data_IF_425921487463
#
_entry.id   IF_425921487463
#
_cell.length_a   1.000
_cell.length_b   1.000
_cell.length_c   1.000
_cell.angle_alpha   90.00
_cell.angle_beta   90.00
_cell.angle_gamma   90.00
#
_symmetry.space_group_name_H-M   'P 1'
#
loop_
_entity.id
_entity.type
_entity.pdbx_description
1 polymer ?
#
# COMPACT_ATOMS: atom_id res chain seq x y z
N UNK A 1 -23.36 -21.08 -19.22
CA UNK A 1 -22.09 -20.41 -19.32
C UNK A 1 -21.80 -19.55 -18.19
N UNK A 2 -20.48 -20.09 -17.45
CA UNK A 2 -19.89 -19.45 -16.39
C UNK A 2 -18.98 -17.98 -16.99
N UNK A 3 -19.72 -16.96 -17.04
CA UNK A 3 -19.15 -15.95 -16.83
C UNK A 3 -17.65 -15.70 -15.54
N UNK A 4 -16.53 -15.70 -16.30
CA UNK A 4 -15.38 -15.86 -15.84
C UNK A 4 -15.24 -14.23 -15.78
N UNK A 5 -15.36 -13.79 -14.07
CA UNK A 5 -15.14 -12.14 -14.35
C UNK A 5 -13.52 -11.84 -13.70
N UNK A 6 -12.22 -11.12 -14.86
CA UNK A 6 -11.32 -10.65 -14.97
C UNK A 6 -11.01 -9.35 -14.46
N UNK A 7 -10.45 -8.82 -13.65
CA UNK A 7 -10.40 -7.42 -13.19
C UNK A 7 -8.92 -7.35 -12.99
N UNK A 8 -8.13 -6.39 -13.74
CA UNK A 8 -6.69 -5.72 -13.51
C UNK A 8 -6.38 -4.73 -12.57
N UNK A 9 -5.87 -4.25 -11.72
CA UNK A 9 -5.45 -3.52 -10.63
C UNK A 9 -4.25 -2.68 -10.70
N UNK A 10 -3.76 -1.57 -10.69
CA UNK A 10 -2.72 -1.12 -11.06
C UNK A 10 -2.55 -0.32 -9.48
N UNK A 11 -1.17 -1.57 -8.98
CA UNK A 11 -0.82 -0.59 -7.59
C UNK A 11 0.78 -0.61 -7.37
N UNK A 12 1.54 -0.01 -6.90
CA UNK A 12 2.52 0.18 -6.46
C UNK A 12 3.66 -0.53 -6.16
N UNK A 13 4.49 -0.73 -6.96
CA UNK A 13 5.69 -1.81 -6.81
C UNK A 13 6.39 -2.48 -5.77
N UNK A 14 6.53 -1.23 -4.54
CA UNK A 14 6.37 -1.42 -3.26
C UNK A 14 5.45 -1.79 -2.31
N UNK A 15 4.59 -1.39 -2.90
CA UNK A 15 2.92 -2.05 -2.10
C UNK A 15 3.04 -3.26 -2.52
N UNK A 16 2.83 -4.12 -3.66
CA UNK A 16 2.61 -5.03 -4.10
C UNK A 16 3.66 -6.23 -3.12
N UNK A 17 5.03 -6.08 -3.00
CA UNK A 17 5.79 -6.27 -1.96
C UNK A 17 4.94 -7.08 -0.87
N UNK A 18 4.36 -5.84 -0.24
CA UNK A 18 3.62 -6.22 0.94
C UNK A 18 2.17 -7.07 0.84
N UNK A 19 1.75 -6.77 -0.40
CA UNK A 19 0.69 -7.18 -0.60
C UNK A 19 0.71 -8.99 -1.12
N UNK A 20 1.71 -9.43 -1.14
CA UNK A 20 1.91 -10.39 -1.29
C UNK A 20 2.72 -11.03 0.55
N UNK A 21 2.70 -10.13 0.87
CA UNK A 21 3.21 -9.98 2.59
C UNK A 21 4.87 -11.23 2.75
N UNK A 22 5.11 -11.14 3.76
CA UNK A 22 6.67 -12.36 4.38
C UNK A 22 5.56 -13.60 4.16
N UNK A 23 5.64 -14.49 3.19
CA UNK A 23 5.39 -15.96 2.92
C UNK A 23 4.09 -15.93 2.64
N UNK A 24 3.63 -14.79 1.68
CA UNK A 24 2.16 -15.19 0.94
C UNK A 24 0.93 -15.29 1.90
N UNK A 25 1.27 -14.79 3.13
CA UNK A 25 -0.19 -15.03 4.21
C UNK A 25 -1.15 -13.82 4.09
N UNK A 26 -0.77 -12.64 3.27
CA UNK A 26 -1.81 -11.86 3.07
C UNK A 26 -2.39 -11.94 1.75
N UNK A 27 -1.92 -12.13 1.06
CA UNK A 27 -2.29 -12.89 -0.64
C UNK A 27 -3.15 -13.86 -0.02
N UNK A 28 -2.92 -15.30 0.21
CA UNK A 28 -3.74 -16.22 1.00
C UNK A 28 -5.18 -15.81 1.34
N UNK A 29 -4.82 -14.87 2.57
CA UNK A 29 -5.74 -14.37 3.36
C UNK A 29 -7.00 -13.89 2.41
N UNK A 30 -6.49 -12.89 1.88
CA UNK A 30 -7.49 -12.45 0.76
C UNK A 30 -8.13 -13.66 -0.33
N UNK A 31 -7.57 -14.37 -0.71
CA UNK A 31 -7.99 -15.56 -1.73
C UNK A 31 -9.15 -16.49 -0.98
N UNK A 32 -8.95 -16.31 0.32
CA UNK A 32 -9.81 -17.31 1.25
C UNK A 32 -11.00 -16.52 1.56
N UNK A 33 -11.02 -15.19 1.80
CA UNK A 33 -12.04 -14.88 2.18
C UNK A 33 -12.93 -14.14 1.30
N UNK A 34 -12.05 -13.59 0.02
CA UNK A 34 -12.88 -13.18 -1.44
C UNK A 34 -13.37 -14.40 -2.51
N UNK A 35 -12.73 -15.50 -2.29
CA UNK A 35 -12.81 -16.43 -2.87
C UNK A 35 -12.12 -16.34 -4.84
N UNK A 36 -11.69 -15.54 -4.92
CA UNK A 36 -10.56 -14.52 -5.73
C UNK A 36 -9.29 -15.21 -6.00
N UNK A 37 -9.11 -15.52 -7.37
CA UNK A 37 -7.49 -15.90 -7.85
C UNK A 37 -6.89 -14.30 -7.82
N UNK A 38 -5.53 -14.26 -7.06
CA UNK A 38 -4.55 -13.27 -7.03
C UNK A 38 -3.41 -13.72 -8.04
N UNK A 39 -3.40 -12.62 -9.29
CA UNK A 39 -2.44 -13.27 -10.63
C UNK A 39 -1.06 -12.04 -10.41
N UNK A 40 -0.15 -12.35 -9.90
CA UNK A 40 0.83 -10.78 -9.70
C UNK A 40 1.66 -11.75 -10.80
N UNK A 41 2.05 -10.41 -11.45
CA UNK A 41 3.03 -10.41 -12.62
C UNK A 41 4.09 -10.80 -12.03
N UNK A 42 4.87 -11.54 -13.42
CA UNK A 42 6.84 -11.67 -12.83
C UNK A 42 7.29 -11.10 -13.34
N UNK A 43 7.36 -9.89 -13.55
CA UNK A 43 8.22 -8.14 -13.47
C UNK A 43 7.97 -7.82 -12.45
N UNK A 44 9.46 -7.80 -12.11
CA UNK A 44 9.52 -6.58 -11.18
C UNK A 44 8.90 -5.06 -10.84
N UNK A 45 8.63 -4.95 -11.92
CA UNK A 45 8.45 -3.55 -12.23
C UNK A 45 6.92 -3.37 -12.84
N UNK A 46 6.33 -4.75 -13.15
CA UNK A 46 4.99 -4.37 -13.26
C UNK A 46 3.71 -3.99 -12.31
N UNK A 47 3.21 -2.85 -12.50
CA UNK A 47 2.52 -2.28 -11.02
C UNK A 47 1.31 -3.45 -11.67
N UNK A 48 0.87 -4.41 -12.27
CA UNK A 48 -0.31 -4.56 -12.83
C UNK A 48 -0.86 -6.12 -12.19
N UNK A 49 -1.57 -5.63 -11.03
CA UNK A 49 -2.23 -6.93 -10.82
C UNK A 49 -3.75 -7.75 -11.51
N UNK A 50 -3.71 -8.80 -11.57
CA UNK A 50 -4.94 -9.18 -11.99
C UNK A 50 -5.31 -10.43 -10.97
N UNK A 51 -6.90 -10.12 -11.19
CA UNK A 51 -7.68 -10.58 -10.48
C UNK A 51 -8.99 -11.51 -11.31
N UNK A 52 -8.70 -12.99 -10.88
CA UNK A 52 -9.71 -13.58 -11.60
C UNK A 52 -10.61 -14.74 -10.38
N UNK A 53 -12.16 -14.28 -10.46
CA UNK A 53 -12.99 -14.46 -10.26
C UNK A 53 -14.04 -15.47 -11.04
N UNK A 54 -14.77 -16.45 -9.79
CA UNK A 54 -16.13 -16.80 -10.55
C UNK A 54 -17.34 -15.82 -10.76
N UNK A 55 -17.47 -14.86 -9.70
CA UNK A 55 -18.02 -14.33 -9.50
C UNK A 55 -18.00 -12.12 -9.53
N UNK A 56 -18.84 -11.62 -10.41
CA UNK A 56 -18.41 -10.12 -9.97
C UNK A 56 -18.53 -9.23 -8.17
N UNK A 57 -19.70 -9.89 -7.56
CA UNK A 57 -19.22 -9.84 -6.11
C UNK A 57 -17.90 -10.20 -5.46
N UNK A 58 -17.20 -11.12 -5.82
CA UNK A 58 -15.97 -11.51 -5.60
C UNK A 58 -14.57 -10.28 -5.60
N UNK A 59 -14.93 -10.06 -7.58
CA UNK A 59 -14.05 -9.15 -7.70
C UNK A 59 -13.89 -8.04 -6.84
N UNK A 60 -15.15 -7.44 -6.78
CA UNK A 60 -15.81 -6.40 -5.72
C UNK A 60 -15.11 -6.35 -4.82
N UNK A 61 -15.36 -7.57 -3.95
CA UNK A 61 -14.69 -7.11 -2.67
C UNK A 61 -13.33 -7.83 -2.53
N UNK A 62 -13.06 -8.31 -3.01
CA UNK A 62 -11.56 -8.25 -3.30
C UNK A 62 -10.48 -6.88 -3.42
N UNK A 63 -11.31 -6.44 -4.33
CA UNK A 63 -10.65 -4.79 -4.75
C UNK A 63 -10.63 -4.10 -3.60
N UNK A 64 -11.83 -4.03 -2.64
CA UNK A 64 -11.99 -3.30 -1.52
C UNK A 64 -10.83 -3.76 -0.39
N UNK A 65 -10.59 -5.42 -0.53
CA UNK A 65 -9.57 -5.88 0.49
C UNK A 65 -8.81 -5.43 0.33
N UNK A 66 -8.26 -5.45 -0.93
CA UNK A 66 -6.78 -4.79 -1.32
C UNK A 66 -6.32 -3.31 -1.40
N UNK A 67 -7.21 -2.66 -1.31
CA UNK A 67 -7.44 -1.24 -0.80
C UNK A 67 -7.57 -1.00 0.28
N UNK A 68 -7.68 -1.47 1.38
CA UNK A 68 -7.94 -1.30 2.80
C UNK A 68 -6.34 -1.79 3.10
N UNK A 69 -5.74 -2.70 2.98
CA UNK A 69 -5.06 -3.52 3.27
C UNK A 69 -3.56 -2.32 2.84
N UNK A 70 -3.61 -1.99 1.40
CA UNK A 70 -2.77 -0.69 1.02
C UNK A 70 -3.25 0.71 1.97
N UNK A 71 -4.14 1.18 2.06
CA UNK A 71 -4.23 2.17 2.40
C UNK A 71 -3.84 2.57 4.29
N UNK A 72 -3.86 0.86 4.90
CA UNK A 72 -3.28 0.74 6.05
C UNK A 72 -1.79 0.59 6.15
N UNK A 73 -1.13 0.21 5.00
CA UNK A 73 0.38 0.17 4.28
C UNK A 73 0.85 1.53 4.28
N UNK A 74 -0.16 2.30 3.05
CA UNK A 74 0.14 3.92 2.98
C UNK A 74 0.74 5.06 4.38
N UNK A 75 -0.18 4.38 5.49
CA UNK A 75 -0.67 5.07 6.50
C UNK A 75 1.18 5.16 6.76
N UNK A 76 1.52 3.89 6.98
CA UNK A 76 2.56 3.30 7.95
C UNK A 76 4.18 3.49 7.26
N UNK A 77 3.92 4.29 6.01
CA UNK A 77 4.72 4.77 4.66
C UNK A 77 4.65 5.61 4.53
N UNK A 78 4.01 6.65 5.21
CA UNK A 78 4.13 8.31 4.55
C UNK A 78 4.85 8.96 5.76
N UNK A 79 5.02 8.57 6.59
CA UNK A 79 6.61 8.81 7.60
C UNK A 79 7.54 8.74 7.28
N UNK A 80 8.10 7.81 6.22
CA UNK A 80 9.38 7.82 5.44
C UNK A 80 9.75 7.54 4.29
N UNK A 81 8.78 8.21 3.19
CA UNK A 81 9.35 8.88 1.92
C UNK A 81 8.14 9.70 1.50
N UNK A 82 8.13 10.51 1.09
CA UNK A 82 8.89 11.53 0.31
C UNK A 82 9.78 12.78 0.68
N UNK A 83 10.18 12.89 2.12
CA UNK A 83 10.70 14.21 2.37
C UNK A 83 12.28 14.09 3.24
N UNK A 84 12.56 13.17 3.43
CA UNK A 84 13.53 12.76 4.73
C UNK A 84 14.89 12.80 4.20
N UNK A 85 15.14 13.94 2.90
CA UNK A 85 16.39 13.79 1.82
C UNK A 85 16.55 15.30 2.32
N UNK A 86 15.04 16.48 2.56
CA UNK A 86 15.00 17.85 2.67
C UNK A 86 15.01 18.06 4.21
N UNK A 87 14.77 17.22 5.23
CA UNK A 87 14.93 17.34 6.07
C UNK A 87 15.81 17.15 7.48
N UNK A 88 16.84 17.08 6.53
CA UNK A 88 18.33 16.93 7.32
C UNK A 88 19.20 18.82 6.57
N UNK A 89 18.84 19.39 6.15
CA UNK A 89 19.07 20.28 5.68
C UNK A 89 18.33 21.75 6.82
N UNK A 90 17.48 21.03 7.07
CA UNK A 90 16.58 22.12 8.68
C UNK A 90 16.67 21.60 9.48
N UNK A 91 17.06 20.69 9.85
CA UNK A 91 17.49 19.83 11.13
C UNK A 91 18.89 20.22 11.95
N UNK A 92 19.65 21.20 11.15
CA UNK A 92 21.29 21.25 11.54
C UNK A 92 21.39 22.87 12.11
N UNK A 93 20.10 23.81 11.99
CA UNK A 93 20.17 25.46 12.34
C UNK A 93 18.90 25.40 13.43
N UNK A 94 18.53 24.46 14.32
CA UNK A 94 17.65 24.39 15.53
C UNK A 94 18.57 24.29 17.06
N UNK A 95 19.79 24.95 16.96
CA UNK A 95 20.44 25.20 18.02
C UNK A 95 20.78 26.73 18.06
N UNK A 96 19.82 27.92 17.60
CA UNK A 96 19.59 29.02 18.39
C UNK A 96 18.90 29.97 18.76
N UNK A 97 17.30 29.08 18.94
CA UNK A 97 16.56 29.88 20.17
C UNK A 97 15.68 29.09 20.21
N UNK A 98 16.08 28.45 21.77
CA UNK A 98 14.95 28.17 22.76
C UNK A 98 14.98 28.80 24.34
N UNK A 99 15.81 29.76 24.15
CA UNK A 99 15.55 30.67 25.87
C UNK A 99 15.22 32.03 25.32
N UNK A 100 13.97 32.43 26.24
CA UNK A 100 14.10 34.29 25.87
C UNK A 100 13.38 34.41 24.90
N UNK A 101 11.82 34.81 24.83
CA UNK A 101 10.99 35.72 25.32
C UNK A 101 9.80 35.06 25.75
N UNK A 102 9.36 34.90 26.37
CA UNK A 102 7.79 34.72 27.11
C UNK A 102 7.29 36.58 27.16
N UNK A 103 6.19 36.69 27.20
CA UNK A 103 5.89 38.15 27.33
C UNK A 103 5.81 39.08 28.85
N UNK A 104 6.62 39.46 29.18
CA UNK A 104 6.74 39.98 30.39
C UNK A 104 7.29 41.44 30.40
N UNK A 105 6.86 42.59 30.56
CA UNK A 105 7.37 43.98 30.14
C UNK A 105 7.31 44.83 28.84
#
# INVERSE_FOLDING_TARGET
MGEKYSSSLEVDVPLMRFLKGKGGSVQKQIEQETGVKIIFPSAKEETLVALEGKSAESIRKASERISKILGEVDIQRTALTDDYCMLRSLLNHWHCMCLSLLPYC
#
